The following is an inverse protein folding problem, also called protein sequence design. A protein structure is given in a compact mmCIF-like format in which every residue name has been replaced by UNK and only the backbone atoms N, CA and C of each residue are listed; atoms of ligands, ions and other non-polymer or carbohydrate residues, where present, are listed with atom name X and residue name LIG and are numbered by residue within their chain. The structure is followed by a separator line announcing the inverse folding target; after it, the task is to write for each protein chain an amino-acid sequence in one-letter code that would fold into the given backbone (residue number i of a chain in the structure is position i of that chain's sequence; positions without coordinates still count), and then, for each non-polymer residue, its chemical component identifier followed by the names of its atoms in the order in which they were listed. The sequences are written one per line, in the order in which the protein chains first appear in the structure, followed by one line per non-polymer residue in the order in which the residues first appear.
data_IF_384432874783
#
_entry.id   IF_384432874783
#
_cell.length_a   1.000
_cell.length_b   1.000
_cell.length_c   1.000
_cell.angle_alpha   90.00
_cell.angle_beta   90.00
_cell.angle_gamma   90.00
#
_symmetry.space_group_name_H-M   'P 1'
#
loop_
_entity.id
_entity.type
_entity.pdbx_description
1 polymer ?
#
# COMPACT_ATOMS: atom_id res chain seq x y z
N UNK A 1 -61.09 -14.24 -3.97
CA UNK A 1 -61.43 -14.35 -5.69
C UNK A 1 -60.73 -13.92 -6.76
N UNK A 2 -60.15 -14.38 -7.88
CA UNK A 2 -59.64 -13.70 -8.86
C UNK A 2 -58.18 -13.52 -8.82
N UNK A 3 -56.95 -14.46 -9.05
CA UNK A 3 -57.44 -15.48 -10.06
C UNK A 3 -56.83 -14.32 -11.38
N UNK A 4 -55.62 -14.55 -12.44
CA UNK A 4 -55.28 -14.94 -13.43
C UNK A 4 -53.80 -15.05 -14.12
N UNK A 5 -53.37 -16.41 -14.43
CA UNK A 5 -52.32 -16.85 -15.18
C UNK A 5 -51.91 -16.88 -16.63
N UNK A 6 -51.00 -17.17 -17.17
CA UNK A 6 -50.46 -17.03 -18.53
C UNK A 6 -49.53 -16.71 -19.18
N UNK A 7 -48.19 -17.87 -18.71
CA UNK A 7 -47.76 -19.03 -19.56
C UNK A 7 -47.27 -18.48 -21.20
N UNK A 8 -45.90 -18.78 -21.54
CA UNK A 8 -45.59 -19.59 -22.22
C UNK A 8 -45.72 -19.19 -23.98
N UNK A 9 -44.78 -19.07 -24.82
CA UNK A 9 -43.85 -19.85 -25.56
C UNK A 9 -42.53 -19.37 -26.11
N UNK A 10 -41.26 -19.84 -26.48
CA UNK A 10 -40.82 -21.13 -26.87
C UNK A 10 -40.91 -21.10 -28.43
N UNK A 11 -39.70 -20.58 -29.46
CA UNK A 11 -39.08 -21.86 -30.68
C UNK A 11 -38.37 -21.27 -31.40
N UNK A 12 -36.55 -21.30 -31.57
CA UNK A 12 -36.21 -22.29 -32.18
C UNK A 12 -36.11 -22.20 -33.55
N UNK A 13 -35.43 -22.97 -33.92
CA UNK A 13 -34.57 -22.78 -35.62
C UNK A 13 -32.68 -21.95 -35.83
N UNK A 14 -31.93 -22.91 -35.75
CA UNK A 14 -31.80 -23.57 -36.60
C UNK A 14 -30.61 -23.27 -37.82
N UNK A 15 -29.67 -23.66 -37.95
CA UNK A 15 -28.46 -23.79 -39.04
C UNK A 15 -28.69 -24.11 -40.08
N UNK A 16 -27.84 -23.23 -40.91
CA UNK A 16 -28.04 -23.97 -42.51
C UNK A 16 -26.04 -23.90 -43.14
N UNK A 17 -25.64 -25.21 -43.29
CA UNK A 17 -24.73 -25.47 -43.65
C UNK A 17 -24.15 -25.13 -45.46
N UNK A 18 -23.12 -24.48 -45.79
CA UNK A 18 -22.66 -24.96 -46.95
C UNK A 18 -21.34 -24.95 -47.33
N UNK A 19 -20.80 -25.91 -48.24
CA UNK A 19 -19.75 -26.89 -48.12
C UNK A 19 -19.51 -26.97 -49.89
N UNK A 20 -18.48 -26.89 -50.17
CA UNK A 20 -17.72 -27.31 -51.64
C UNK A 20 -17.25 -25.86 -52.31
N UNK A 21 -16.12 -25.93 -52.85
CA UNK A 21 -15.09 -27.06 -53.41
C UNK A 21 -14.02 -26.51 -53.73
N UNK A 22 -12.79 -27.06 -53.42
CA UNK A 22 -10.91 -27.06 -53.87
C UNK A 22 -10.65 -26.89 -55.65
N UNK A 23 -9.16 -26.15 -55.32
CA UNK A 23 -8.77 -26.97 -56.12
C UNK A 23 -6.56 -26.73 -55.39
N UNK A 24 -6.00 -27.48 -55.28
CA UNK A 24 -4.54 -27.93 -55.03
C UNK A 24 -3.69 -27.03 -56.19
N UNK A 25 -2.31 -26.27 -55.67
CA UNK A 25 -1.28 -26.73 -56.47
C UNK A 25 0.08 -27.22 -55.45
N UNK A 26 0.94 -27.91 -55.14
CA UNK A 26 1.97 -28.40 -54.24
C UNK A 26 3.17 -27.80 -55.20
N UNK A 27 4.47 -26.66 -54.77
CA UNK A 27 5.47 -26.89 -55.53
C UNK A 27 6.24 -27.09 -54.53
N UNK A 28 7.37 -27.97 -54.43
CA UNK A 28 8.25 -28.26 -53.26
C UNK A 28 9.65 -27.93 -53.75
N UNK A 29 10.70 -27.75 -52.20
CA UNK A 29 12.05 -28.10 -52.80
C UNK A 29 12.81 -26.41 -52.40
N UNK A 30 13.94 -26.21 -51.19
CA UNK A 30 14.41 -27.17 -50.32
C UNK A 30 14.99 -26.34 -49.18
N UNK A 31 15.29 -26.64 -48.40
CA UNK A 31 15.78 -26.33 -47.08
C UNK A 31 17.33 -26.05 -46.59
N UNK A 32 18.02 -25.22 -46.12
CA UNK A 32 18.56 -25.60 -44.76
C UNK A 32 18.13 -24.57 -43.88
N UNK A 33 18.40 -24.75 -42.82
CA UNK A 33 18.62 -24.55 -41.20
C UNK A 33 19.19 -22.95 -40.68
N UNK A 34 17.89 -22.02 -40.72
CA UNK A 34 18.22 -21.26 -39.28
C UNK A 34 18.14 -21.49 -38.26
N UNK A 35 18.75 -21.48 -37.00
CA UNK A 35 18.43 -21.84 -35.78
C UNK A 35 16.94 -21.32 -35.24
N UNK A 36 16.30 -21.38 -35.10
CA UNK A 36 15.48 -21.12 -34.00
C UNK A 36 15.60 -21.10 -32.60
N UNK A 37 16.40 -20.42 -32.07
CA UNK A 37 16.71 -20.33 -30.81
C UNK A 37 15.90 -19.94 -30.03
N UNK A 38 15.30 -20.83 -29.24
CA UNK A 38 13.76 -20.23 -28.35
C UNK A 38 14.17 -19.34 -27.54
N UNK A 39 13.66 -18.00 -27.77
CA UNK A 39 13.67 -17.20 -27.00
C UNK A 39 12.80 -16.80 -26.41
N UNK A 40 11.43 -17.74 -26.18
CA UNK A 40 10.45 -17.97 -25.33
C UNK A 40 10.73 -18.07 -23.28
N UNK A 41 12.42 -19.01 -23.38
CA UNK A 41 12.68 -19.44 -21.63
C UNK A 41 12.90 -17.98 -21.22
N UNK A 42 13.55 -17.07 -21.78
CA UNK A 42 14.09 -15.74 -20.74
C UNK A 42 13.24 -14.55 -20.75
N UNK A 43 12.04 -14.51 -21.12
CA UNK A 43 10.38 -14.02 -20.70
C UNK A 43 10.26 -13.79 -19.21
N UNK A 44 10.18 -15.24 -19.02
CA UNK A 44 9.40 -15.67 -18.03
C UNK A 44 9.86 -15.50 -16.80
N UNK A 45 11.60 -15.86 -16.54
CA UNK A 45 12.51 -15.20 -15.72
C UNK A 45 12.61 -13.49 -15.53
N UNK A 46 12.63 -12.83 -16.00
CA UNK A 46 12.54 -11.24 -16.18
C UNK A 46 10.81 -10.76 -15.71
N UNK A 47 9.47 -11.43 -15.89
CA UNK A 47 9.00 -10.61 -15.18
C UNK A 47 8.63 -11.10 -13.71
N UNK A 48 8.92 -12.36 -13.46
CA UNK A 48 9.27 -13.35 -11.97
C UNK A 48 10.30 -12.57 -11.62
N UNK A 49 11.39 -11.92 -11.66
CA UNK A 49 12.21 -11.46 -10.87
C UNK A 49 11.57 -9.79 -10.76
N UNK A 50 10.51 -9.24 -11.91
CA UNK A 50 10.03 -8.00 -11.55
C UNK A 50 8.80 -8.24 -10.62
N UNK A 51 8.20 -8.71 -11.14
CA UNK A 51 7.37 -9.24 -9.75
C UNK A 51 7.63 -9.49 -8.38
N UNK A 52 8.67 -10.30 -8.51
CA UNK A 52 9.03 -10.43 -6.82
C UNK A 52 9.45 -9.21 -6.28
N UNK A 53 10.25 -8.55 -6.93
CA UNK A 53 11.20 -7.14 -6.74
C UNK A 53 9.78 -6.29 -6.24
N UNK A 54 8.61 -6.09 -6.77
CA UNK A 54 7.48 -5.30 -6.71
C UNK A 54 6.70 -5.81 -5.20
N UNK A 55 6.83 -7.30 -5.41
CA UNK A 55 6.15 -7.54 -3.92
C UNK A 55 7.05 -7.72 -2.50
N UNK A 56 8.63 -7.53 -2.70
CA UNK A 56 9.47 -6.75 -1.97
C UNK A 56 9.44 -5.48 -1.16
N UNK A 57 9.16 -4.72 -2.32
CA UNK A 57 8.69 -3.17 -2.18
C UNK A 57 7.08 -2.67 -1.53
N UNK A 58 6.64 -3.72 -2.05
CA UNK A 58 5.29 -3.57 -1.16
C UNK A 58 5.66 -4.09 -0.04
N UNK A 59 6.53 -4.75 0.45
CA UNK A 59 6.61 -5.30 2.05
C UNK A 59 6.82 -4.64 2.81
N UNK A 60 7.93 -3.87 2.24
CA UNK A 60 9.03 -3.04 2.93
C UNK A 60 8.09 -1.40 2.82
N UNK A 61 7.03 -1.25 2.19
CA UNK A 61 6.55 0.02 2.44
C UNK A 61 5.43 -0.25 3.32
N UNK A 62 4.46 -0.94 3.45
CA UNK A 62 4.09 -1.74 4.32
C UNK A 62 4.70 -1.74 6.07
N UNK A 63 6.07 -2.15 6.39
CA UNK A 63 6.32 -1.98 7.23
C UNK A 63 6.36 -0.81 7.49
N UNK A 64 7.39 0.09 6.68
CA UNK A 64 7.41 1.17 7.16
C UNK A 64 6.25 1.89 7.19
N UNK A 65 5.40 1.97 6.68
CA UNK A 65 4.03 2.58 7.20
C UNK A 65 3.45 2.20 8.35
N UNK A 66 3.76 1.17 8.90
CA UNK A 66 3.44 0.32 10.63
C UNK A 66 3.91 1.31 11.65
N UNK A 67 5.32 1.83 10.99
CA UNK A 67 6.65 2.81 11.89
C UNK A 67 5.87 4.33 11.98
N UNK A 68 4.69 4.53 11.58
CA UNK A 68 4.26 6.36 11.28
C UNK A 68 2.98 5.95 12.01
N UNK A 69 2.98 7.26 12.70
CA UNK A 69 1.41 7.64 12.76
C UNK A 69 0.64 8.41 11.79
N UNK A 70 -0.69 7.64 12.02
CA UNK A 70 -1.64 8.20 11.00
C UNK A 70 -2.27 9.60 10.68
N UNK A 71 -1.92 10.38 12.16
CA UNK A 71 -2.56 11.36 12.26
C UNK A 71 -2.15 12.58 11.93
N UNK A 72 -0.63 12.15 12.61
CA UNK A 72 0.77 13.53 12.47
C UNK A 72 2.16 13.14 11.66
N UNK A 73 1.93 12.27 10.86
CA UNK A 73 3.07 11.01 9.89
C UNK A 73 4.50 11.01 10.97
N UNK A 74 4.79 11.34 12.04
CA UNK A 74 5.59 11.26 13.03
C UNK A 74 5.89 9.78 13.20
N UNK A 75 7.09 9.41 12.83
CA UNK A 75 7.66 8.20 13.25
C UNK A 75 7.55 7.52 14.97
N UNK A 76 7.13 6.45 14.56
CA UNK A 76 6.98 5.94 16.22
C UNK A 76 8.55 5.80 17.15
N UNK A 77 9.71 5.80 16.14
CA UNK A 77 10.93 5.64 16.59
C UNK A 77 11.17 6.68 17.46
N UNK A 78 10.84 8.23 17.41
CA UNK A 78 11.44 9.35 17.83
C UNK A 78 10.47 9.45 19.06
N UNK A 79 8.88 8.95 19.57
CA UNK A 79 8.18 9.24 20.51
C UNK A 79 8.55 8.32 21.58
N UNK A 80 9.18 9.19 22.51
CA UNK A 80 9.57 8.32 24.00
C UNK A 80 8.31 8.16 24.81
N UNK A 81 6.89 8.05 24.26
CA UNK A 81 6.00 7.27 25.36
C UNK A 81 5.94 5.59 24.73
N UNK A 82 6.43 5.50 23.82
CA UNK A 82 6.62 4.25 23.21
C UNK A 82 4.83 3.56 23.29
N UNK A 83 3.98 4.27 22.74
CA UNK A 83 2.51 4.47 23.09
C UNK A 83 1.59 3.96 21.94
N UNK A 84 1.09 3.76 21.37
CA UNK A 84 0.91 3.80 19.61
C UNK A 84 -0.88 3.20 20.10
N UNK A 85 -1.79 3.93 19.39
CA UNK A 85 -3.30 3.12 19.56
C UNK A 85 -4.26 2.96 17.85
N UNK A 86 -4.63 1.93 17.98
CA UNK A 86 -5.15 1.47 16.77
C UNK A 86 -6.10 2.81 16.05
N UNK A 87 -6.02 2.65 14.79
CA UNK A 87 -6.95 3.70 14.04
C UNK A 87 -7.88 3.15 13.82
N UNK A 88 -8.51 1.84 13.94
CA UNK A 88 -9.60 1.18 13.65
C UNK A 88 -10.35 0.57 14.92
N UNK A 89 -11.42 0.39 15.48
CA UNK A 89 -11.98 -0.32 16.59
C UNK A 89 -12.42 0.07 17.34
N UNK A 90 -13.24 -0.17 18.59
CA UNK A 90 -13.08 0.26 19.77
C UNK A 90 -12.43 1.04 20.58
N UNK A 91 -13.09 2.56 20.97
CA UNK A 91 -11.76 3.23 22.33
C UNK A 91 -11.39 2.29 23.51
N UNK A 92 -10.36 2.51 23.86
CA UNK A 92 -10.00 1.43 24.78
C UNK A 92 -10.65 1.54 26.45
N UNK A 93 -11.06 1.43 26.81
CA UNK A 93 -11.12 1.63 28.46
C UNK A 93 -11.18 2.74 29.29
N UNK A 94 -10.08 3.13 28.87
CA UNK A 94 -9.99 4.49 29.82
C UNK A 94 -10.83 5.77 29.08
N UNK A 95 -10.39 5.61 28.14
CA UNK A 95 -11.29 6.69 26.83
C UNK A 95 -12.64 6.58 26.37
N UNK A 96 -13.23 5.19 26.47
CA UNK A 96 -14.38 4.90 27.43
C UNK A 96 -15.28 5.54 28.66
N UNK A 97 -14.37 5.25 29.33
CA UNK A 97 -14.89 5.85 30.71
C UNK A 97 -14.82 7.67 30.79
N UNK A 98 -14.09 8.24 30.16
CA UNK A 98 -14.24 9.32 30.04
C UNK A 98 -14.95 9.68 29.04
N UNK A 99 -15.49 9.27 28.06
CA UNK A 99 -16.36 9.56 27.02
C UNK A 99 -18.08 9.71 27.95
N UNK A 100 -18.29 8.74 28.91
CA UNK A 100 -19.65 8.26 29.31
C UNK A 100 -19.54 9.14 30.41
N UNK A 101 -18.51 9.82 31.07
CA UNK A 101 -18.44 10.31 32.10
C UNK A 101 -18.89 12.00 31.62
N UNK A 102 -18.61 12.25 30.26
CA UNK A 102 -18.97 13.59 29.45
C UNK A 102 -20.52 13.53 28.68
N UNK A 103 -20.78 12.59 28.79
CA UNK A 103 -22.08 11.84 28.11
C UNK A 103 -21.84 12.15 26.37
N UNK A 104 -20.51 11.59 26.29
CA UNK A 104 -20.49 11.57 24.75
C UNK A 104 -20.90 10.24 24.14
N UNK A 105 -21.05 10.05 23.34
CA UNK A 105 -21.96 8.98 22.20
C UNK A 105 -20.81 8.59 21.39
N UNK A 106 -19.74 8.55 21.15
CA UNK A 106 -18.75 8.10 20.41
C UNK A 106 -18.12 6.90 21.22
N UNK A 107 -18.05 5.96 20.32
CA UNK A 107 -17.61 4.34 20.86
C UNK A 107 -16.44 4.06 20.15
N UNK A 108 -15.91 4.29 19.18
CA UNK A 108 -15.09 3.95 17.85
C UNK A 108 -13.50 4.73 17.78
N UNK A 109 -12.69 4.72 17.40
CA UNK A 109 -11.81 5.42 17.13
C UNK A 109 -12.14 6.06 15.94
N UNK A 110 -12.38 5.63 15.18
CA UNK A 110 -12.99 6.55 13.73
C UNK A 110 -13.57 7.53 13.94
N UNK A 111 -14.55 7.40 15.11
CA UNK A 111 -15.54 8.54 15.90
C UNK A 111 -14.98 9.56 15.94
N UNK A 112 -14.22 9.17 17.07
CA UNK A 112 -13.15 10.10 17.45
C UNK A 112 -12.10 11.26 16.60
N UNK A 113 -11.50 10.55 15.97
CA UNK A 113 -10.91 10.78 15.08
C UNK A 113 -11.11 12.12 13.90
N UNK A 114 -12.54 11.22 13.38
CA UNK A 114 -13.56 12.24 12.70
C UNK A 114 -13.88 13.42 13.63
N UNK A 115 -14.21 13.32 14.34
CA UNK A 115 -14.72 14.29 15.49
C UNK A 115 -13.46 15.66 15.66
N UNK A 116 -12.34 15.02 16.32
CA UNK A 116 -11.36 15.69 16.72
C UNK A 116 -10.46 16.14 15.44
N UNK A 117 -10.03 15.83 15.04
CA UNK A 117 -9.11 15.95 13.46
C UNK A 117 -9.64 16.49 12.18
N UNK A 118 -10.69 15.69 11.73
CA UNK A 118 -11.37 15.94 10.50
C UNK A 118 -11.18 15.32 9.43
N UNK A 119 -10.49 14.04 9.99
CA UNK A 119 -9.99 13.01 9.25
C UNK A 119 -11.05 12.07 8.84
N UNK A 120 -11.52 11.43 7.51
CA UNK A 120 -11.83 10.38 7.73
C UNK A 120 -11.13 9.31 7.82
N UNK A 121 -11.46 8.03 8.08
CA UNK A 121 -10.06 6.68 8.33
C UNK A 121 -10.73 5.60 8.02
N UNK A 122 -12.37 5.80 7.93
CA UNK A 122 -13.03 4.49 7.53
C UNK A 122 -12.49 4.06 6.47
N UNK A 123 -12.52 4.63 5.14
CA UNK A 123 -11.63 4.02 3.84
C UNK A 123 -10.13 3.68 4.14
N UNK A 124 -9.32 3.60 5.35
CA UNK A 124 -8.30 3.20 5.15
C UNK A 124 -7.78 1.64 4.59
N UNK A 125 -6.78 1.82 3.74
CA UNK A 125 -6.40 0.78 3.46
C UNK A 125 -5.36 0.08 3.96
N UNK A 126 -4.33 -0.68 4.66
CA UNK A 126 -3.25 -1.01 5.66
C UNK A 126 -1.78 -1.06 4.12
N UNK A 127 -2.15 -1.15 2.90
CA UNK A 127 -1.32 -1.11 1.83
C UNK A 127 -1.03 0.47 1.71
N UNK A 128 -1.49 1.20 2.17
CA UNK A 128 -1.56 2.99 2.07
C UNK A 128 -1.39 3.50 3.30
N UNK A 129 -2.13 3.55 4.44
CA UNK A 129 -2.27 3.92 5.45
C UNK A 129 -2.05 3.18 6.59
N UNK A 130 -1.34 4.15 7.24
CA UNK A 130 -0.85 3.92 8.69
C UNK A 130 -1.81 3.03 9.57
N UNK A 131 -1.84 2.11 10.35
CA UNK A 131 -2.52 1.41 11.07
C UNK A 131 -2.97 1.38 12.47
N UNK A 132 -2.02 2.86 13.07
CA UNK A 132 -1.84 2.89 14.13
C UNK A 132 -1.53 5.02 14.40
N UNK A 133 -1.58 5.24 15.34
CA UNK A 133 -1.58 6.40 15.87
C UNK A 133 -0.83 6.79 17.15
N UNK A 134 0.10 7.78 17.35
CA UNK A 134 1.05 8.13 18.16
C UNK A 134 0.17 8.46 19.60
N UNK A 135 1.30 8.33 20.88
CA UNK A 135 0.95 9.18 22.01
C UNK A 135 -0.37 10.67 22.28
N UNK A 136 1.09 11.26 21.36
CA UNK A 136 0.40 12.63 21.45
C UNK A 136 -0.55 13.28 20.80
N UNK A 137 -1.15 12.26 19.38
CA UNK A 137 -2.18 12.27 18.97
C UNK A 137 -3.41 11.84 19.86
N UNK A 138 -3.21 10.88 20.37
CA UNK A 138 -4.31 10.54 21.59
C UNK A 138 -4.17 11.58 22.92
N UNK A 139 -3.40 11.83 23.26
CA UNK A 139 -3.68 12.80 24.38
C UNK A 139 -4.47 14.07 23.83
N UNK A 140 -4.46 14.84 22.75
CA UNK A 140 -4.75 16.02 21.77
C UNK A 140 -6.71 15.52 21.69
N UNK A 141 -6.65 14.09 21.16
CA UNK A 141 -8.13 13.45 21.74
C UNK A 141 -8.49 13.42 23.27
N UNK A 142 -8.09 12.74 23.65
CA UNK A 142 -8.02 12.86 25.47
C UNK A 142 -8.83 14.02 26.03
N UNK A 143 -7.63 15.17 25.45
CA UNK A 143 -7.60 16.40 26.30
C UNK A 143 -8.88 17.49 25.49
N UNK A 144 -9.07 16.94 24.59
CA UNK A 144 -11.13 17.33 23.77
C UNK A 144 -12.22 17.16 24.82
N UNK A 145 -11.66 15.65 25.31
CA UNK A 145 -12.76 15.30 26.40
C UNK A 145 -12.79 15.68 27.45
N UNK A 146 -11.76 16.37 28.28
CA UNK A 146 -11.34 16.10 29.74
C UNK A 146 -11.93 17.68 30.75
N UNK A 147 -12.11 18.54 29.45
CA UNK A 147 -12.70 19.64 29.85
C UNK A 147 -11.25 20.96 30.99
N UNK A 148 -10.03 20.08 29.97
CA UNK A 148 -8.52 21.04 30.12
C UNK A 148 -9.11 21.89 29.03
N UNK A 149 -9.04 23.22 28.97
CA UNK A 149 -8.62 24.41 28.27
C UNK A 149 -7.70 23.88 27.22
N UNK A 150 -8.15 23.94 26.18
CA UNK A 150 -7.29 23.35 25.19
C UNK A 150 -7.11 24.61 23.98
N UNK A 151 -5.93 25.50 24.76
CA UNK A 151 -5.38 26.35 24.47
C UNK A 151 -4.76 25.68 23.09
N UNK A 152 -5.22 25.37 21.49
CA UNK A 152 -4.46 25.11 20.89
C UNK A 152 -3.25 24.06 20.15
N UNK A 153 -4.13 23.13 19.84
CA UNK A 153 -3.22 22.24 19.30
C UNK A 153 -4.39 22.27 18.20
N UNK A 154 -2.86 22.97 17.26
CA UNK A 154 -3.46 22.70 15.63
C UNK A 154 -2.98 21.67 15.19
N UNK A 155 -3.15 20.86 14.46
CA UNK A 155 -2.31 19.88 13.85
C UNK A 155 -2.04 20.39 12.69
N UNK A 156 -0.37 20.62 12.81
CA UNK A 156 0.64 21.68 11.92
C UNK A 156 0.48 20.97 10.37
N UNK A 157 -0.43 19.88 10.46
CA UNK A 157 -0.04 19.05 8.83
C UNK A 157 -1.82 19.06 8.56
N UNK A 158 -2.10 19.37 7.06
CA UNK A 158 -3.26 19.05 6.69
C UNK A 158 -2.94 17.94 6.67
N UNK A 159 -4.57 16.76 6.28
CA UNK A 159 -4.48 15.17 6.23
C UNK A 159 -3.32 14.85 5.48
N UNK A 160 -2.48 14.26 6.36
CA UNK A 160 -0.74 14.15 5.42
C UNK A 160 -1.52 12.63 4.29
N UNK A 161 -1.05 13.12 3.44
CA UNK A 161 -1.24 12.36 1.86
C UNK A 161 -0.53 11.16 1.70
N UNK A 162 -1.47 10.08 1.80
CA UNK A 162 -1.13 8.52 2.18
C UNK A 162 -1.01 7.91 0.36
N UNK A 163 -0.11 7.14 -0.22
CA UNK A 163 0.22 7.00 -1.14
C UNK A 163 0.49 5.43 -1.31
N UNK A 164 -0.18 5.03 -2.47
CA UNK A 164 0.75 3.31 -2.68
C UNK A 164 2.29 3.30 -2.71
N UNK A 165 2.74 2.34 -2.52
CA UNK A 165 4.11 2.30 -3.06
C UNK A 165 4.01 1.95 -4.69
N UNK A 166 5.70 2.93 -4.96
CA UNK A 166 5.44 3.46 -6.22
C UNK A 166 7.34 3.82 -6.23
N UNK A 167 8.16 3.56 -7.42
CA UNK A 167 9.28 4.07 -7.39
C UNK A 167 9.59 5.29 -6.72
N UNK A 168 9.03 6.37 -7.29
CA UNK A 168 9.39 7.61 -5.79
C UNK A 168 8.58 7.69 -4.52
N UNK A 169 8.31 6.70 -4.05
CA UNK A 169 7.09 6.43 -3.01
C UNK A 169 8.66 7.26 -1.89
N UNK A 170 7.46 8.64 -0.96
CA UNK A 170 8.25 9.08 -0.09
C UNK A 170 8.88 8.44 1.27
N UNK A 171 7.75 7.57 1.47
CA UNK A 171 7.63 7.10 2.54
C UNK A 171 9.13 5.51 2.78
N UNK A 172 9.12 5.37 1.39
CA UNK A 172 10.40 4.58 1.05
C UNK A 172 11.30 5.27 0.58
N UNK A 173 11.46 6.51 0.39
CA UNK A 173 12.93 6.91 -0.04
C UNK A 173 13.36 7.06 1.24
N UNK A 174 12.78 8.09 2.29
CA UNK A 174 13.41 8.23 3.49
C UNK A 174 14.20 7.25 4.93
N UNK A 175 13.40 5.92 4.57
CA UNK A 175 14.06 4.72 5.17
C UNK A 175 15.56 4.46 4.72
N UNK A 176 15.60 4.42 2.66
CA UNK A 176 16.55 3.55 2.42
C UNK A 176 17.89 4.37 2.89
N UNK A 177 17.88 5.68 3.36
CA UNK A 177 19.06 7.05 2.93
C UNK A 177 19.63 6.18 4.19
N UNK A 178 19.38 5.40 5.22
CA UNK A 178 19.89 5.01 6.54
C UNK A 178 20.79 3.73 5.77
N UNK A 179 20.80 3.49 4.93
CA UNK A 179 21.44 1.78 4.67
C UNK A 179 22.14 2.36 3.18
N UNK A 180 22.92 3.34 3.43
CA UNK A 180 24.03 3.66 2.55
C UNK A 180 25.40 3.18 2.62
N UNK A 181 25.35 2.05 1.99
CA UNK A 181 26.49 1.31 1.97
C UNK A 181 27.46 2.19 1.90
N UNK A 182 28.60 2.42 2.16
CA UNK A 182 29.70 3.14 1.29
C UNK A 182 30.12 1.67 0.89
N UNK A 183 29.89 2.01 -0.67
CA UNK A 183 30.77 0.96 -1.75
C UNK A 183 31.16 2.02 -2.70
N UNK A 184 32.17 2.13 -3.88
CA UNK A 184 33.00 2.79 -4.66
C UNK A 184 33.78 3.69 -4.06
N UNK A 185 34.99 2.86 -3.72
CA UNK A 185 36.43 4.07 -3.79
C UNK A 185 36.99 3.04 -5.10
N UNK A 186 37.70 4.31 -6.24
CA UNK A 186 38.35 4.12 -7.08
C UNK A 186 39.64 2.56 -6.65
N UNK A 187 40.04 2.29 -7.69
CA UNK A 187 40.94 1.56 -7.74
C UNK A 187 42.31 2.59 -8.28
N UNK A 188 43.04 3.34 -7.47
CA UNK A 188 44.39 4.16 -8.17
C UNK A 188 44.93 4.92 -6.54
N UNK A 189 45.64 4.54 -6.13
CA UNK A 189 47.04 5.05 -5.40
C UNK A 189 48.14 4.45 -5.23
N UNK A 190 48.93 3.88 -6.32
CA UNK A 190 49.96 3.66 -6.31
C UNK A 190 51.00 3.73 -5.09
N UNK A 191 50.98 3.05 -4.25
CA UNK A 191 52.06 3.03 -3.52
C UNK A 191 53.41 3.41 -3.70
N UNK A 192 54.14 4.84 -3.91
CA UNK A 192 55.58 4.86 -4.32
C UNK A 192 56.38 3.94 -3.28
N UNK A 193 57.23 3.30 -3.60
CA UNK A 193 58.42 2.76 -3.06
C UNK A 193 59.42 4.00 -3.25
N UNK A 194 59.82 4.59 -1.77
CA UNK A 194 60.91 4.65 -1.75
C UNK A 194 62.25 4.74 -0.97
N UNK A 195 63.11 4.03 -1.50
CA UNK A 195 64.63 3.83 -0.81
C UNK A 195 65.35 4.98 -0.84
N UNK A 196 66.10 4.59 0.47
CA UNK A 196 67.23 5.24 0.93
C UNK A 196 67.67 6.87 1.09
N UNK A 197 68.26 7.17 2.30
CA UNK A 197 69.71 6.94 2.42
C UNK A 197 69.77 6.85 3.72
#
# INVERSE_FOLDING_TARGET
PSDDSQHINKDHTEEAVSSNKEFILHTDEAVPRGEKVELTGNRQGLEEDAHAMKTQGNRAHQNNLKQLCRLCGASFKTDCHKRTYPVHGPVDDETLWLLRKKEKTATSWPDLIAKVFKIDVRGDVDTIHPTRFCHNCWSVIHRKFSNTLCEVYFPRNSTMEWQPHSPSCGVCHTTSQGVKRKSQQPPGARRGKRVKT
#
